data_IF_983537215113
#
_entry.id   IF_983537215113
#
_cell.length_a   1.000
_cell.length_b   1.000
_cell.length_c   1.000
_cell.angle_alpha   90.00
_cell.angle_beta   90.00
_cell.angle_gamma   90.00
#
_symmetry.space_group_name_H-M   'P 1'
#
loop_
_entity.id
_entity.type
_entity.pdbx_description
1 polymer ?
#
# COMPACT_ATOMS: atom_id res chain seq x y z
N UNK A 1 7.21 -5.56 25.06
CA UNK A 1 7.91 -4.53 24.92
C UNK A 1 7.57 -3.44 24.01
N UNK A 2 6.79 -2.91 24.02
CA UNK A 2 6.38 -1.95 23.07
C UNK A 2 6.60 -0.32 22.55
N UNK A 3 7.87 -0.64 22.43
CA UNK A 3 8.75 0.29 22.02
C UNK A 3 8.55 0.92 20.53
N UNK A 4 8.55 2.32 20.18
CA UNK A 4 8.52 3.04 19.03
C UNK A 4 9.27 2.26 17.85
N UNK A 5 8.77 1.95 16.65
CA UNK A 5 9.24 1.11 15.50
C UNK A 5 9.36 2.02 14.24
N UNK A 6 8.21 3.45 14.98
CA UNK A 6 8.30 4.41 13.33
C UNK A 6 8.02 6.01 13.91
N UNK A 7 8.09 6.79 13.94
CA UNK A 7 7.63 8.11 14.13
C UNK A 7 7.67 8.92 12.78
N UNK A 8 6.39 9.68 12.31
CA UNK A 8 6.12 10.91 11.49
C UNK A 8 5.78 12.05 12.12
N UNK A 9 6.58 13.13 11.51
CA UNK A 9 5.80 14.11 11.32
C UNK A 9 4.85 14.69 10.82
N UNK A 10 3.81 14.95 10.71
CA UNK A 10 2.44 15.52 9.76
C UNK A 10 2.11 16.65 9.79
N UNK A 11 2.23 17.66 8.84
CA UNK A 11 1.70 18.60 8.68
C UNK A 11 0.20 18.97 8.24
N UNK A 12 -0.68 19.82 9.08
CA UNK A 12 -1.67 20.17 8.56
C UNK A 12 -1.96 21.20 7.54
N UNK A 13 -2.91 21.07 6.55
CA UNK A 13 -2.93 21.25 5.42
C UNK A 13 -3.82 22.75 5.95
N UNK A 14 -3.18 23.82 5.71
CA UNK A 14 -3.77 25.64 6.17
C UNK A 14 -3.25 25.94 7.55
N UNK A 15 -3.02 25.23 8.30
CA UNK A 15 -2.60 25.29 10.05
C UNK A 15 -0.90 25.41 10.26
N UNK A 16 -0.78 26.56 10.89
CA UNK A 16 0.63 26.69 11.59
C UNK A 16 0.38 25.51 12.82
N UNK A 17 0.90 24.20 12.31
CA UNK A 17 0.61 23.20 13.22
C UNK A 17 1.41 21.54 12.65
N UNK A 18 1.99 20.83 13.59
CA UNK A 18 2.34 19.59 12.87
C UNK A 18 1.38 18.94 13.95
N UNK A 19 1.18 17.18 13.48
CA UNK A 19 0.87 16.26 14.54
C UNK A 19 1.83 15.12 14.46
N UNK A 20 2.23 14.55 15.33
CA UNK A 20 3.11 13.24 15.45
C UNK A 20 1.90 11.93 15.63
N UNK A 21 2.87 11.02 14.37
CA UNK A 21 2.68 9.94 14.79
C UNK A 21 3.29 9.00 15.44
N UNK A 22 2.75 8.35 16.10
CA UNK A 22 4.01 6.76 16.68
C UNK A 22 3.15 5.69 16.57
N UNK A 23 4.26 4.94 16.05
CA UNK A 23 3.54 3.45 14.92
C UNK A 23 5.01 2.52 16.60
N UNK A 24 4.03 1.24 16.75
CA UNK A 24 4.67 0.32 17.96
C UNK A 24 4.34 -0.58 17.20
N UNK A 25 4.99 -1.91 17.46
CA UNK A 25 4.07 -2.81 17.40
C UNK A 25 2.92 -3.45 17.10
N UNK A 26 1.93 -2.57 17.88
CA UNK A 26 0.73 -3.19 18.58
C UNK A 26 -0.53 -2.19 17.95
N UNK A 27 0.50 -0.67 18.10
CA UNK A 27 -0.52 0.02 17.78
C UNK A 27 -0.15 1.31 17.15
N UNK A 28 -0.66 1.83 16.20
CA UNK A 28 -0.97 3.70 15.84
C UNK A 28 -1.44 4.40 17.01
N UNK A 29 -0.80 5.86 17.00
CA UNK A 29 -1.21 7.05 17.82
C UNK A 29 -0.75 7.99 17.53
N UNK A 30 -1.73 8.80 17.23
CA UNK A 30 -1.41 10.03 16.83
C UNK A 30 -1.59 11.50 17.76
N UNK A 31 -0.69 12.34 17.97
CA UNK A 31 -0.44 13.26 19.17
C UNK A 31 -0.36 14.63 18.77
N UNK A 32 -0.77 15.38 19.27
CA UNK A 32 -0.81 16.97 18.73
C UNK A 32 0.76 17.42 18.97
N UNK A 33 1.43 17.80 17.69
CA UNK A 33 2.63 18.26 18.03
C UNK A 33 3.26 19.43 18.42
N UNK A 34 2.15 20.16 19.41
CA UNK A 34 2.27 21.45 20.27
C UNK A 34 2.56 20.92 21.64
N UNK A 35 1.49 19.79 22.19
CA UNK A 35 0.97 19.79 23.18
C UNK A 35 1.18 18.43 23.81
N UNK A 36 1.75 17.53 22.73
CA UNK A 36 1.99 16.09 22.87
C UNK A 36 0.67 15.39 23.34
N UNK A 37 -0.91 16.00 23.26
CA UNK A 37 -1.56 15.32 23.87
C UNK A 37 -2.33 14.16 22.92
N UNK A 38 -2.95 12.58 23.16
CA UNK A 38 -3.29 11.75 22.37
C UNK A 38 -4.69 12.29 21.78
N UNK A 39 -4.49 12.46 20.48
CA UNK A 39 -5.99 12.92 19.85
C UNK A 39 -6.25 11.70 19.43
N UNK A 40 -5.84 10.03 19.38
CA UNK A 40 -6.78 9.13 18.79
C UNK A 40 -5.37 7.82 19.40
N UNK A 41 -5.88 6.78 19.34
CA UNK A 41 -5.18 5.89 19.37
C UNK A 41 -5.64 4.27 18.83
N UNK A 42 -5.08 3.80 17.45
CA UNK A 42 -6.21 2.28 17.16
C UNK A 42 -4.85 1.37 17.49
N UNK A 43 -5.33 0.11 17.34
CA UNK A 43 -4.71 -1.08 17.96
C UNK A 43 -4.74 -1.62 16.74
N UNK A 44 -3.79 -2.21 16.40
CA UNK A 44 -3.10 -2.56 15.11
C UNK A 44 -2.16 -3.86 15.95
N UNK A 45 -2.86 -5.12 15.48
CA UNK A 45 -1.94 -6.35 16.14
C UNK A 45 -0.63 -6.47 15.02
N UNK A 46 0.52 -6.50 15.65
CA UNK A 46 1.66 -7.35 14.56
C UNK A 46 1.48 -6.11 13.33
N UNK A 47 1.38 -4.60 13.96
CA UNK A 47 2.13 -3.76 12.60
C UNK A 47 3.53 -3.73 11.85
N UNK A 48 3.61 -4.21 10.53
CA UNK A 48 4.73 -4.01 9.92
C UNK A 48 5.07 -3.29 9.02
N UNK A 49 6.46 -2.67 9.10
CA UNK A 49 6.83 -1.55 8.36
C UNK A 49 6.09 -0.18 8.72
N UNK A 50 6.77 1.15 7.74
CA UNK A 50 6.18 2.33 8.65
C UNK A 50 4.50 2.96 8.16
N UNK A 51 4.00 3.59 8.14
CA UNK A 51 2.45 3.83 7.87
C UNK A 51 3.16 4.32 6.38
N UNK A 52 1.95 4.48 5.62
CA UNK A 52 2.10 5.60 4.64
C UNK A 52 1.05 6.09 4.33
N UNK A 53 1.14 7.85 3.95
CA UNK A 53 0.35 8.72 4.30
C UNK A 53 -0.37 9.00 3.18
N UNK A 54 -1.71 8.94 3.17
CA UNK A 54 -2.23 10.03 1.77
C UNK A 54 -3.53 10.48 2.68
N UNK A 55 -4.13 11.26 1.09
CA UNK A 55 -6.02 11.59 1.65
C UNK A 55 -6.56 10.41 1.20
N UNK A 56 -7.36 9.45 1.80
CA UNK A 56 -7.88 8.74 1.43
C UNK A 56 -9.58 8.86 1.31
N UNK A 57 -9.93 9.75 2.16
CA UNK A 57 -11.18 10.24 1.93
C UNK A 57 -11.31 11.58 1.13
N UNK A 58 -12.75 12.52 1.87
CA UNK A 58 -12.51 14.13 0.92
C UNK A 58 -12.42 14.89 2.59
N UNK A 59 -12.13 14.55 4.11
CA UNK A 59 -12.05 14.91 4.85
C UNK A 59 -10.64 15.95 4.89
N UNK A 60 -10.13 16.05 4.24
CA UNK A 60 -8.49 17.10 4.33
C UNK A 60 -7.53 16.71 4.79
N UNK A 61 -7.84 15.40 6.28
CA UNK A 61 -6.82 14.89 7.03
C UNK A 61 -6.38 14.16 6.26
N UNK A 62 -4.66 13.66 6.91
CA UNK A 62 -3.64 12.54 6.21
C UNK A 62 -4.67 11.04 6.87
N UNK A 63 -4.77 10.50 5.92
CA UNK A 63 -5.41 9.01 6.16
C UNK A 63 -3.72 7.60 6.08
N UNK A 64 -3.72 6.57 7.16
CA UNK A 64 -2.63 6.04 7.08
C UNK A 64 -3.00 4.16 6.41
N UNK A 65 -1.80 4.39 4.96
CA UNK A 65 -2.19 2.97 4.72
C UNK A 65 -0.86 2.13 5.89
N UNK A 66 -1.53 0.75 6.40
CA UNK A 66 -0.72 0.18 7.45
C UNK A 66 -0.82 -1.23 6.82
N UNK A 67 0.15 -2.15 7.18
CA UNK A 67 0.56 -3.35 7.33
C UNK A 67 0.19 -3.85 8.26
N UNK A 68 -0.68 -5.18 8.49
CA UNK A 68 -0.63 -5.88 9.75
C UNK A 68 -0.43 -7.46 9.24
N UNK A 69 0.07 -7.91 10.47
CA UNK A 69 0.23 -9.45 9.88
C UNK A 69 -0.75 -10.39 10.32
N UNK A 70 -1.59 -11.12 10.30
CA UNK A 70 -2.51 -12.12 10.65
C UNK A 70 -1.83 -13.42 10.25
N UNK A 71 -1.21 -14.10 11.57
CA UNK A 71 -1.14 -15.54 11.59
C UNK A 71 -1.72 -16.33 10.95
N UNK A 72 -0.45 -17.28 10.15
CA UNK A 72 -1.16 -18.15 9.53
C UNK A 72 -0.51 -17.59 7.78
N UNK A 73 0.63 -16.37 7.62
CA UNK A 73 1.39 -16.57 6.45
C UNK A 73 0.60 -15.47 5.66
N UNK A 74 -0.40 -14.93 6.72
CA UNK A 74 -1.57 -13.52 6.11
C UNK A 74 -0.93 -12.46 6.38
N UNK A 75 -1.15 -11.24 5.26
CA UNK A 75 -0.82 -10.27 5.67
C UNK A 75 -2.31 -9.30 5.41
N UNK A 76 -2.76 -7.79 6.19
CA UNK A 76 -3.88 -7.60 5.89
C UNK A 76 -3.53 -6.05 6.08
N UNK A 77 -3.73 -5.51 5.03
CA UNK A 77 -3.73 -4.13 4.45
C UNK A 77 -4.88 -2.99 4.74
N UNK A 78 -4.64 -2.07 5.75
CA UNK A 78 -5.57 -1.13 6.33
C UNK A 78 -5.26 0.40 5.86
N UNK A 79 -6.62 0.78 5.69
CA UNK A 79 -6.52 2.23 5.57
C UNK A 79 -7.28 2.93 7.05
N UNK A 80 -6.29 3.70 7.80
CA UNK A 80 -6.89 4.46 9.22
C UNK A 80 -7.33 5.37 9.02
N UNK A 81 -8.34 6.19 9.65
CA UNK A 81 -8.84 7.49 9.78
C UNK A 81 -7.75 8.68 10.36
N UNK A 82 -7.35 9.39 9.32
CA UNK A 82 -6.36 10.27 10.41
C UNK A 82 -7.01 11.53 11.22
N UNK A 83 -8.77 11.02 11.05
CA UNK A 83 -9.35 12.36 11.99
C UNK A 83 -9.77 11.18 13.00
N UNK A 84 -9.93 10.15 13.16
CA UNK A 84 -10.90 9.56 14.31
C UNK A 84 -9.93 8.19 14.83
N UNK A 85 -8.30 7.50 14.24
CA UNK A 85 -8.31 6.63 14.17
C UNK A 85 -8.95 5.55 13.87
N UNK A 86 -10.04 5.43 13.24
CA UNK A 86 -10.74 4.22 12.53
C UNK A 86 -10.56 3.58 11.60
N UNK A 87 -11.29 2.01 11.03
CA UNK A 87 -10.79 2.05 10.15
C UNK A 87 -11.15 2.44 8.32
N UNK A 88 -11.46 2.99 7.95
CA UNK A 88 -11.42 3.12 6.51
C UNK A 88 -12.00 1.72 5.55
N UNK A 89 -10.54 0.73 5.54
CA UNK A 89 -10.28 0.12 4.63
C UNK A 89 -9.62 -1.11 5.11
N UNK A 90 -10.19 -2.36 4.59
CA UNK A 90 -9.32 -3.25 4.55
C UNK A 90 -9.18 -4.95 3.69
N UNK A 91 -8.04 -4.96 3.35
CA UNK A 91 -8.30 -6.19 2.20
C UNK A 91 -7.22 -7.10 3.07
N UNK A 92 -7.64 -8.17 3.11
CA UNK A 92 -6.83 -9.74 3.13
C UNK A 92 -6.12 -10.21 1.89
N UNK A 93 -4.82 -10.00 2.00
CA UNK A 93 -3.83 -10.66 1.08
C UNK A 93 -3.12 -11.71 1.42
N UNK A 94 -3.06 -12.42 0.95
CA UNK A 94 -2.73 -13.95 0.77
C UNK A 94 -1.32 -13.50 0.89
N UNK A 95 -0.41 -14.31 2.13
CA UNK A 95 1.01 -14.36 1.36
C UNK A 95 1.87 -13.03 2.49
N UNK A 96 2.63 -13.37 3.74
CA UNK A 96 3.01 -12.36 4.16
C UNK A 96 4.62 -12.24 3.18
N UNK A 97 4.80 -11.04 2.47
CA UNK A 97 5.71 -10.17 2.12
C UNK A 97 6.70 -9.17 3.32
N UNK A 98 8.06 -9.75 3.72
CA UNK A 98 8.70 -9.41 4.37
C UNK A 98 9.67 -7.77 3.25
N UNK A 99 9.11 -6.86 4.01
CA UNK A 99 9.90 -5.93 2.89
C UNK A 99 9.51 -5.00 1.95
N UNK A 100 8.23 -5.45 2.23
CA UNK A 100 6.92 -4.64 0.74
C UNK A 100 7.06 -3.38 1.42
N UNK A 101 7.40 -2.57 0.99
CA UNK A 101 7.13 -1.40 0.34
C UNK A 101 5.89 -0.67 -0.02
N UNK A 102 5.23 0.37 0.84
CA UNK A 102 4.01 0.80 -0.07
C UNK A 102 4.26 2.74 -0.51
N UNK A 103 3.55 2.87 -0.98
CA UNK A 103 3.70 4.37 -1.22
C UNK A 103 2.51 5.33 -1.26
N UNK A 104 2.15 6.25 -1.73
CA UNK A 104 0.99 7.21 -1.58
C UNK A 104 1.12 8.29 -2.97
N UNK A 105 0.49 8.18 -4.06
CA UNK A 105 0.71 9.26 -4.74
C UNK A 105 -0.35 10.10 -5.08
N UNK A 106 -0.48 11.87 -5.03
CA UNK A 106 -2.07 12.84 -5.15
C UNK A 106 -2.52 12.65 -6.57
N UNK A 107 -3.75 13.13 -5.99
CA UNK A 107 -4.28 12.28 -7.24
C UNK A 107 -5.17 14.37 -7.37
N UNK A 108 -5.52 14.81 -8.52
CA UNK A 108 -5.95 16.24 -8.72
C UNK A 108 -7.88 16.02 -8.27
N UNK A 109 -8.21 15.31 -8.33
CA UNK A 109 -9.62 15.25 -6.96
C UNK A 109 -9.14 15.32 -5.34
N UNK A 110 -8.06 15.54 -5.40
CA UNK A 110 -7.68 15.82 -3.60
C UNK A 110 -7.72 14.76 -2.80
N UNK A 111 -8.11 13.73 -3.08
CA UNK A 111 -7.22 12.25 -2.56
C UNK A 111 -5.55 11.49 -3.03
N UNK A 112 -5.66 10.93 -2.65
CA UNK A 112 -4.63 9.96 -2.84
C UNK A 112 -4.61 8.51 -3.64
N UNK A 113 -4.01 8.13 -4.56
CA UNK A 113 -4.44 6.44 -4.73
C UNK A 113 -2.51 6.03 -3.61
N UNK A 114 -3.10 4.62 -3.13
CA UNK A 114 -2.28 3.88 -2.72
C UNK A 114 -1.11 2.86 -3.31
N UNK A 115 -0.34 2.33 -3.79
CA UNK A 115 0.18 1.43 -4.19
C UNK A 115 1.10 0.47 -3.14
N UNK A 116 0.87 -0.72 -3.63
CA UNK A 116 1.75 -1.59 -2.30
C UNK A 116 1.94 -2.90 -3.22
N UNK A 117 2.74 -3.72 -3.22
CA UNK A 117 3.03 -5.03 -3.19
C UNK A 117 2.56 -6.07 -2.47
N UNK A 118 1.84 -7.24 -3.01
CA UNK A 118 1.56 -8.20 -2.55
C UNK A 118 1.66 -8.95 -3.51
N UNK A 119 1.88 -10.53 -2.71
CA UNK A 119 1.89 -11.82 -3.47
C UNK A 119 0.57 -12.44 -4.38
N UNK A 120 0.81 -13.13 -5.34
CA UNK A 120 -0.40 -13.46 -5.82
C UNK A 120 -1.00 -14.91 -5.10
N UNK A 121 -1.67 -14.78 -4.21
CA UNK A 121 -2.20 -15.92 -3.30
C UNK A 121 -3.51 -15.49 -3.66
N UNK A 122 -4.20 -16.44 -4.19
CA UNK A 122 -5.92 -16.42 -4.19
C UNK A 122 -6.74 -15.86 -3.60
N UNK A 123 -7.35 -14.54 -4.12
CA UNK A 123 -8.75 -13.97 -3.38
C UNK A 123 -9.53 -14.96 -2.95
N UNK A 124 -8.97 -14.92 -1.79
CA UNK A 124 -10.27 -15.99 -0.69
C UNK A 124 -11.98 -15.12 -0.61
N UNK A 125 -12.59 -14.78 -1.64
CA UNK A 125 -14.03 -14.33 -1.36
C UNK A 125 -14.54 -15.43 -0.56
N UNK A 126 -15.53 -14.86 0.57
CA UNK A 126 -16.46 -15.98 1.13
C UNK A 126 -17.60 -15.43 0.87
N UNK A 127 -18.06 -16.24 0.04
CA UNK A 127 -19.89 -16.03 0.01
C UNK A 127 -20.35 -17.55 -0.99
N UNK A 128 -20.49 -18.22 -0.27
CA UNK A 128 -21.53 -19.39 -0.41
C UNK A 128 -21.14 -20.11 -1.95
N UNK A 129 -20.21 -21.38 -1.48
CA UNK A 129 -21.46 -23.26 -2.18
C UNK A 129 -20.87 -23.37 -3.32
N UNK A 130 -19.64 -22.78 -4.38
CA UNK A 130 -19.21 -23.16 -5.76
C UNK A 130 -17.47 -23.42 -5.22
N UNK A 131 -17.28 -24.52 -4.75
CA UNK A 131 -16.04 -24.67 -4.02
C UNK A 131 -15.11 -24.81 -5.21
N UNK A 132 -14.56 -23.64 -6.00
CA UNK A 132 -13.62 -23.49 -6.72
C UNK A 132 -12.22 -24.15 -5.95
N UNK A 133 -11.84 -25.36 -6.35
CA UNK A 133 -11.06 -26.36 -5.79
C UNK A 133 -9.65 -25.93 -6.12
N UNK A 134 -9.42 -24.95 -5.63
CA UNK A 134 -8.12 -24.93 -5.14
C UNK A 134 -7.75 -24.98 -3.80
N UNK A 135 -7.76 -26.27 -3.34
CA UNK A 135 -7.32 -26.31 -2.19
C UNK A 135 -6.06 -25.92 -2.00
N UNK A 136 -5.33 -26.24 -0.91
CA UNK A 136 -3.88 -25.80 -0.37
C UNK A 136 -2.86 -26.77 -1.48
N UNK A 137 -2.50 -26.18 -2.19
CA UNK A 137 -1.19 -26.46 -2.92
C UNK A 137 -0.15 -26.32 -1.79
N UNK A 138 0.02 -27.20 -1.65
CA UNK A 138 1.31 -27.19 -0.72
C UNK A 138 2.36 -26.41 -1.61
N UNK A 139 3.23 -25.32 -1.11
CA UNK A 139 4.08 -24.70 -1.57
C UNK A 139 5.41 -25.31 -2.21
N UNK A 140 5.15 -25.39 -3.34
CA UNK A 140 6.14 -26.21 -3.86
C UNK A 140 7.53 -25.22 -3.85
N UNK A 141 8.47 -25.61 -3.01
CA UNK A 141 9.51 -24.82 -2.32
C UNK A 141 10.56 -24.55 -3.64
N UNK A 142 9.73 -24.54 -4.68
CA UNK A 142 10.38 -23.87 -6.33
C UNK A 142 9.77 -23.02 -6.85
N UNK A 143 8.54 -22.99 -6.61
CA UNK A 143 7.24 -22.30 -7.43
C UNK A 143 7.97 -20.59 -6.81
N UNK A 144 8.59 -20.32 -7.73
CA UNK A 144 9.53 -18.42 -8.01
C UNK A 144 8.15 -17.94 -7.31
N UNK A 145 8.29 -17.16 -6.46
CA UNK A 145 7.31 -15.94 -5.39
C UNK A 145 6.90 -14.89 -6.70
N UNK A 146 5.85 -14.87 -7.04
CA UNK A 146 5.56 -13.64 -7.86
C UNK A 146 5.17 -12.80 -7.09
N UNK A 147 5.22 -11.77 -7.32
CA UNK A 147 4.81 -10.46 -6.19
C UNK A 147 4.29 -9.57 -7.48
N UNK A 148 3.24 -9.01 -7.08
CA UNK A 148 2.31 -7.83 -8.44
C UNK A 148 2.44 -6.57 -7.27
N UNK A 149 2.57 -5.29 -7.84
CA UNK A 149 1.90 -3.95 -7.84
C UNK A 149 0.49 -3.96 -8.04
N UNK A 150 -0.18 -3.57 -6.70
CA UNK A 150 -1.70 -3.10 -6.80
C UNK A 150 -1.32 -1.57 -6.58
N UNK A 151 -2.32 -1.00 -7.08
CA UNK A 151 -2.71 0.33 -6.95
C UNK A 151 -4.44 0.25 -6.24
N UNK A 152 -4.92 0.78 -5.40
CA UNK A 152 -6.10 1.21 -4.49
C UNK A 152 -6.18 2.86 -4.93
N UNK A 153 -7.76 2.87 -5.27
CA UNK A 153 -7.99 4.10 -5.86
C UNK A 153 -9.15 3.97 -4.37
N UNK A 154 -9.49 5.48 -3.67
CA UNK A 154 -10.31 5.60 -2.86
C UNK A 154 -12.02 5.84 -3.19
N UNK A 155 -12.56 6.15 -4.33
CA UNK A 155 -13.25 5.95 -4.46
C UNK A 155 -13.71 4.53 -5.20
N UNK A 156 -12.49 3.75 -5.50
CA UNK A 156 -13.56 1.94 -5.84
C UNK A 156 -12.70 1.20 -5.29
N UNK A 157 -12.58 1.35 -4.00
CA UNK A 157 -11.72 0.59 -2.44
C UNK A 157 -12.40 -0.99 -2.62
N UNK A 158 -13.64 -1.50 -3.31
CA UNK A 158 -13.80 -2.97 -3.94
C UNK A 158 -13.14 -3.18 -5.15
N UNK A 159 -11.67 -2.79 -5.59
CA UNK A 159 -11.08 -2.86 -6.85
C UNK A 159 -9.92 -2.56 -6.65
N UNK A 160 -8.64 -3.45 -7.26
CA UNK A 160 -7.37 -2.91 -6.97
C UNK A 160 -7.28 -3.38 -8.66
N UNK A 161 -6.31 -2.21 -8.94
CA UNK A 161 -5.67 -2.63 -9.77
C UNK A 161 -3.83 -3.14 -10.00
N UNK A 162 -3.68 -4.11 -10.67
CA UNK A 162 -2.44 -4.73 -10.85
C UNK A 162 -1.64 -3.73 -12.07
N UNK A 163 -0.19 -3.55 -11.80
CA UNK A 163 0.24 -2.44 -12.64
C UNK A 163 1.29 -3.18 -12.90
N UNK A 164 2.07 -3.78 -12.30
CA UNK A 164 3.44 -4.86 -12.60
C UNK A 164 3.49 -6.16 -11.67
N UNK A 165 4.57 -6.73 -11.95
CA UNK A 165 4.55 -7.72 -11.39
C UNK A 165 6.66 -7.97 -10.99
N UNK A 166 6.98 -8.48 -10.03
CA UNK A 166 8.23 -9.40 -9.78
C UNK A 166 8.42 -10.56 -9.28
N UNK A 167 9.43 -11.43 -9.33
CA UNK A 167 10.02 -12.47 -8.93
C UNK A 167 10.73 -12.05 -7.73
N UNK A 168 11.39 -10.83 -8.05
CA UNK A 168 12.41 -9.95 -6.70
C UNK A 168 11.12 -9.67 -5.15
N UNK A 169 11.73 -9.91 -4.08
CA UNK A 169 10.97 -8.68 -2.67
C UNK A 169 11.43 -7.35 -3.49
N UNK A 170 10.77 -6.36 -3.54
CA UNK A 170 11.04 -5.15 -4.10
C UNK A 170 11.58 -4.51 -2.14
N UNK A 171 12.25 -4.14 -2.14
CA UNK A 171 12.81 -3.18 -0.28
C UNK A 171 12.83 -2.38 -0.47
N UNK A 172 12.80 -1.02 -1.17
CA UNK A 172 12.73 0.25 -1.35
C UNK A 172 11.78 0.68 -2.77
N UNK A 173 10.67 1.65 -2.34
CA UNK A 173 9.93 2.28 -3.54
C UNK A 173 10.16 3.90 -3.38
N UNK A 174 9.69 4.61 -4.67
CA UNK A 174 9.29 6.31 -4.21
C UNK A 174 8.27 6.38 -5.73
N UNK A 175 7.61 7.05 -5.23
CA UNK A 175 6.66 7.80 -6.72
C UNK A 175 6.79 9.33 -6.31
N UNK A 176 6.83 9.67 -7.99
CA UNK A 176 7.05 11.12 -8.05
C UNK A 176 6.24 11.67 -9.35
N UNK A 177 5.92 12.68 -9.36
CA UNK A 177 5.16 13.23 -10.55
C UNK A 177 5.74 14.31 -11.36
N UNK A 178 5.45 13.92 -12.49
CA UNK A 178 5.85 14.31 -13.74
C UNK A 178 4.79 15.64 -15.04
N UNK A 179 4.46 16.51 -13.67
CA UNK A 179 3.66 17.43 -14.14
C UNK A 179 3.93 18.12 -15.82
N UNK A 180 4.51 17.97 -16.10
CA UNK A 180 4.83 18.33 -17.72
C UNK A 180 4.52 17.26 -18.79
N UNK A 181 4.28 15.89 -18.47
CA UNK A 181 3.53 15.09 -19.00
C UNK A 181 2.06 14.41 -18.20
N UNK A 182 2.03 15.24 -17.58
CA UNK A 182 0.49 14.96 -16.77
C UNK A 182 1.24 13.38 -16.04
N UNK A 183 2.12 12.76 -15.55
CA UNK A 183 1.96 11.23 -15.42
C UNK A 183 2.96 11.66 -14.02
N UNK A 184 2.33 9.89 -13.58
CA UNK A 184 3.16 10.05 -12.12
C UNK A 184 4.42 8.74 -12.60
N UNK A 185 5.00 8.80 -11.45
CA UNK A 185 6.16 7.40 -11.84
C UNK A 185 6.17 6.72 -10.87
N UNK A 186 6.11 5.40 -10.35
CA UNK A 186 6.85 4.56 -9.56
C UNK A 186 8.51 4.21 -9.83
N UNK A 187 8.85 4.06 -8.81
CA UNK A 187 10.28 3.44 -8.83
C UNK A 187 10.03 2.25 -7.60
N UNK A 188 11.03 1.40 -7.90
CA UNK A 188 11.37 0.20 -7.24
C UNK A 188 12.54 -0.51 -7.13
N UNK A 189 13.27 -0.49 -6.09
CA UNK A 189 14.51 -1.16 -6.22
C UNK A 189 13.91 -2.71 -6.08
N UNK A 190 14.85 -3.92 -6.33
CA UNK A 190 15.06 -4.95 -5.76
C UNK A 190 16.67 -5.19 -5.05
N UNK A 191 16.57 -6.33 -4.18
CA UNK A 191 17.69 -7.03 -4.18
C UNK A 191 18.25 -7.83 -4.74
N UNK A 192 19.41 -8.20 -5.92
CA UNK A 192 19.23 -9.40 -6.37
C UNK A 192 19.59 -10.72 -5.85
N UNK A 193 19.38 -11.68 -6.38
CA UNK A 193 19.74 -13.02 -5.18
C UNK A 193 20.66 -13.90 -5.92
N UNK A 194 21.30 -13.02 -5.62
CA UNK A 194 23.26 -13.52 -5.63
C UNK A 194 23.15 -14.51 -4.54
N UNK A 195 23.92 -15.61 -4.93
CA UNK A 195 24.08 -17.00 -4.06
C UNK A 195 24.76 -16.30 -2.96
N UNK A 196 24.56 -16.50 -1.58
CA UNK A 196 24.90 -16.46 -0.26
C UNK A 196 26.92 -16.68 -0.40
N UNK A 197 27.44 -16.11 -0.65
CA UNK A 197 29.19 -16.49 -0.62
C UNK A 197 29.00 -15.54 0.75
N UNK A 198 30.18 -16.37 1.51
CA UNK A 198 29.91 -15.50 2.86
C UNK A 198 31.01 -14.01 3.35
N UNK A 199 31.53 -13.74 1.92
CA UNK A 199 32.40 -12.28 2.33
C UNK A 199 31.45 -10.94 1.09
N UNK A 200 31.34 -10.27 1.79
CA UNK A 200 30.50 -8.78 0.88
C UNK A 200 29.15 -8.54 0.35
N UNK A 201 28.19 -8.12 1.52
CA UNK A 201 26.52 -7.49 1.56
C UNK A 201 26.66 -7.02 -0.03
N UNK A 202 27.57 -6.52 -0.46
CA UNK A 202 27.43 -5.28 -2.12
C UNK A 202 27.12 -6.31 -3.19
N UNK A 203 25.66 -7.30 -3.37
CA UNK A 203 25.04 -7.42 -4.59
C UNK A 203 24.15 -6.19 -5.06
N UNK A 204 24.74 -6.77 -6.46
CA UNK A 204 23.89 -5.71 -7.47
C UNK A 204 22.19 -5.13 -7.02
N UNK A 205 22.11 -3.86 -6.88
CA UNK A 205 20.83 -3.60 -6.89
C UNK A 205 20.24 -3.21 -8.31
N UNK A 206 18.97 -3.83 -8.42
CA UNK A 206 18.00 -3.71 -9.77
C UNK A 206 17.07 -2.60 -9.34
N UNK A 207 16.79 -1.52 -9.99
CA UNK A 207 16.59 0.41 -10.14
C UNK A 207 15.26 -0.27 -11.32
N UNK A 208 14.25 -0.12 -11.16
CA UNK A 208 13.04 -0.34 -12.14
C UNK A 208 12.30 1.37 -11.67
N UNK A 209 11.73 1.82 -12.84
CA UNK A 209 11.25 2.94 -13.20
C UNK A 209 9.74 2.46 -13.59
N UNK A 210 8.69 2.79 -13.48
CA UNK A 210 7.21 2.91 -14.13
C UNK A 210 6.56 3.85 -13.95
N UNK A 211 5.81 4.51 -15.09
CA UNK A 211 5.08 5.40 -15.91
C UNK A 211 3.66 4.82 -15.49
N UNK A 212 2.72 5.54 -14.92
CA UNK A 212 1.52 5.22 -14.09
C UNK A 212 0.40 4.75 -15.08
N UNK A 213 0.57 6.44 -15.83
CA UNK A 213 -0.33 6.35 -16.78
C UNK A 213 0.02 5.07 -17.77
N UNK A 214 0.70 4.94 -18.09
CA UNK A 214 0.87 3.89 -18.96
C UNK A 214 0.66 1.95 -17.99
N UNK A 215 0.74 1.99 -17.03
CA UNK A 215 0.41 0.63 -16.33
C UNK A 215 -0.74 1.04 -15.76
N UNK A 216 -1.71 1.81 -15.40
CA UNK A 216 -2.62 2.00 -15.83
C UNK A 216 -4.08 1.20 -17.12
N UNK A 217 -3.86 1.89 -17.87
CA UNK A 217 -4.34 1.71 -18.79
C UNK A 217 -4.25 -0.25 -19.42
N UNK A 218 -2.63 -0.39 -19.11
CA UNK A 218 -2.49 -1.89 -19.21
C UNK A 218 -2.67 -2.78 -18.42
N UNK A 219 -3.34 -1.95 -17.08
CA UNK A 219 -3.29 -2.96 -15.82
C UNK A 219 -4.57 -4.00 -16.05
N UNK A 220 -4.36 -5.43 -14.90
CA UNK A 220 -5.30 -6.25 -15.11
C UNK A 220 -6.59 -5.78 -13.02
N UNK A 221 -7.65 -5.82 -13.81
CA UNK A 221 -8.55 -5.04 -12.61
C UNK A 221 -8.62 -6.27 -11.62
N UNK A 222 -8.17 -6.27 -10.62
CA UNK A 222 -8.39 -7.28 -9.73
C UNK A 222 -9.54 -7.25 -8.76
N UNK A 223 -11.20 -7.49 -8.74
CA UNK A 223 -11.82 -6.98 -8.01
C UNK A 223 -12.27 -8.03 -6.47
N UNK A 224 -11.98 -6.88 -5.63
CA UNK A 224 -12.84 -7.75 -4.03
C UNK A 224 -14.00 -7.76 -4.09
N UNK A 225 -15.25 -7.57 -5.08
CA UNK A 225 -16.71 -7.30 -4.60
C UNK A 225 -17.31 -7.65 -6.28
N UNK A 226 -18.62 -8.06 -6.24
CA UNK A 226 -19.38 -8.22 -7.90
C UNK A 226 -19.22 -6.80 -8.24
N UNK A 227 -18.32 -6.02 -9.03
CA UNK A 227 -18.79 -4.88 -9.73
C UNK A 227 -18.87 -4.71 -11.63
N UNK A 228 -19.52 -3.64 -12.35
CA UNK A 228 -19.41 -3.62 -13.51
C UNK A 228 -18.07 -2.95 -14.43
N UNK A 229 -16.78 -4.04 -14.58
CA UNK A 229 -15.73 -3.82 -15.10
C UNK A 229 -15.47 -2.53 -16.06
N UNK A 230 -16.72 -2.81 -16.82
CA UNK A 230 -16.27 -1.48 -18.11
C UNK A 230 -16.36 -0.42 -17.64
N UNK A 231 -17.49 0.17 -16.74
CA UNK A 231 -17.28 1.69 -16.12
C UNK A 231 -15.30 1.98 -15.18
N UNK A 232 -15.60 0.89 -14.69
CA UNK A 232 -14.05 0.91 -13.72
C UNK A 232 -12.84 1.42 -14.67
N UNK A 233 -13.01 0.60 -15.80
CA UNK A 233 -11.60 0.79 -16.80
C UNK A 233 -12.06 2.23 -17.24
N UNK A 234 -13.23 2.67 -17.73
CA UNK A 234 -13.40 4.17 -18.25
C UNK A 234 -12.94 5.34 -17.18
N UNK A 235 -13.18 4.92 -16.11
CA UNK A 235 -12.80 5.63 -14.37
C UNK A 235 -11.28 6.00 -14.89
N UNK A 236 -10.63 4.37 -14.53
CA UNK A 236 -9.20 4.49 -14.50
C UNK A 236 -8.00 5.13 -15.62
N UNK A 237 -9.18 5.11 -16.61
CA UNK A 237 -8.12 5.35 -17.96
C UNK A 237 -8.65 7.40 -17.61
N UNK A 238 -8.86 8.40 -16.64
CA UNK A 238 -9.24 9.73 -16.99
C UNK A 238 -8.87 9.94 -15.50
N UNK A 239 -8.24 9.58 -14.50
CA UNK A 239 -7.35 9.43 -13.66
C UNK A 239 -6.27 10.34 -14.10
N UNK A 240 -6.12 11.60 -13.07
CA UNK A 240 -5.02 12.69 -13.19
C UNK A 240 -4.46 12.42 -11.99
N UNK A 241 -2.92 12.69 -11.81
CA UNK A 241 -1.96 12.97 -10.85
C UNK A 241 -1.74 14.69 -10.75
N UNK A 242 -1.27 15.30 -9.53
CA UNK A 242 -1.74 16.49 -9.04
C UNK A 242 -0.36 16.72 -8.10
N UNK A 243 0.47 17.29 -8.18
CA UNK A 243 1.31 17.70 -6.89
C UNK A 243 1.04 19.04 -6.23
N UNK A 244 0.01 19.71 -6.75
CA UNK A 244 -0.92 20.47 -6.16
C UNK A 244 -1.65 20.30 -5.32
N UNK A 245 -1.85 20.87 -3.69
CA UNK A 245 -2.75 20.49 -3.15
C UNK A 245 -3.02 21.74 -2.79
N UNK A 246 -4.36 21.68 -3.73
CA UNK A 246 -5.71 22.92 -3.53
C UNK A 246 -6.06 23.06 -2.48
#
# INVERSE_FOLDING_TARGET
>A
NDSARDLQILSRRGESGSDILITTRDRLQLLNGQHLRQLWSANGSSIEGAPVTGFFNEDNILDFLIHISSGSNTRKSLIIDGSSGEELWRAKLGCHIQGSEAASIPLSDGRSAFLFWAKECGVKTSVSGVASLSQAQRTDPNSQSQYHLYLLHPLYSSVLLELANSTEVVTASATGIFEQQKDAFYVSMTAGSTQKSHESRTGPLLVKGLGLNWAISHSRVVTLEEETIGTIRKFFSQIRFSAVQH
#
